data_IF_773771751920
#
_entry.id   IF_773771751920
#
_cell.length_a   1.000
_cell.length_b   1.000
_cell.length_c   1.000
_cell.angle_alpha   90.00
_cell.angle_beta   90.00
_cell.angle_gamma   90.00
#
_symmetry.space_group_name_H-M   'P 1'
#
loop_
_entity.id
_entity.type
_entity.pdbx_description
1 polymer ?
#
# COMPACT_ATOMS: atom_id res chain seq x y z
N UNK A 1 -5.38 -0.71 16.00
CA UNK A 1 -4.52 -1.56 14.78
C UNK A 1 -3.33 -1.51 14.87
N UNK A 2 -2.31 -2.38 14.72
CA UNK A 2 -0.79 -2.73 14.74
C UNK A 2 -0.88 -3.27 13.36
N UNK A 3 -0.06 -1.95 12.83
CA UNK A 3 0.56 -2.47 11.40
C UNK A 3 1.50 -3.45 11.70
N UNK A 4 1.60 -4.41 10.67
CA UNK A 4 2.37 -5.62 10.89
C UNK A 4 3.79 -4.92 9.37
N UNK A 5 3.39 -4.03 9.21
CA UNK A 5 5.14 -3.08 8.71
C UNK A 5 5.55 -2.71 9.81
N UNK A 6 7.18 -3.03 9.38
CA UNK A 6 7.75 -2.11 10.40
C UNK A 6 7.46 -0.15 10.37
N UNK A 7 7.88 0.56 10.91
CA UNK A 7 7.59 2.02 10.99
C UNK A 7 8.06 2.44 9.28
N UNK A 8 9.32 2.30 8.82
CA UNK A 8 9.65 2.65 8.08
C UNK A 8 8.90 1.71 6.51
N UNK A 9 8.70 0.83 6.51
CA UNK A 9 7.78 0.13 5.29
C UNK A 9 6.44 0.78 5.67
N UNK A 10 5.81 1.22 6.50
CA UNK A 10 4.37 2.00 6.70
C UNK A 10 4.66 3.10 5.99
N UNK A 11 5.89 3.83 6.33
CA UNK A 11 6.17 5.23 6.14
C UNK A 11 5.73 5.30 4.30
N UNK A 12 6.96 4.46 3.79
CA UNK A 12 6.92 3.88 2.12
C UNK A 12 5.82 3.65 1.78
N UNK A 13 5.00 2.58 2.37
CA UNK A 13 3.31 2.29 2.00
C UNK A 13 2.65 3.66 1.73
N UNK A 14 2.66 4.39 3.13
CA UNK A 14 1.88 5.33 3.03
C UNK A 14 2.08 6.67 1.54
N UNK A 15 3.20 7.04 1.90
CA UNK A 15 3.47 7.60 0.45
C UNK A 15 3.57 7.53 -0.89
N UNK A 16 3.65 6.46 -1.24
CA UNK A 16 3.39 5.45 -2.46
C UNK A 16 1.61 5.56 -2.54
N UNK A 17 0.97 5.48 -1.68
CA UNK A 17 -0.36 5.34 -1.55
C UNK A 17 -0.82 6.62 -1.95
N UNK A 18 -0.14 7.41 -1.45
CA UNK A 18 -0.43 9.19 -1.37
C UNK A 18 -0.24 9.73 -3.02
N UNK A 19 0.69 8.71 -3.45
CA UNK A 19 1.51 9.64 -4.62
C UNK A 19 1.11 8.21 -5.96
N UNK A 20 -0.41 7.89 -6.66
CA UNK A 20 -0.38 6.82 -7.49
C UNK A 20 0.38 6.33 -8.62
N UNK A 21 1.37 7.58 -8.94
CA UNK A 21 2.62 7.80 -10.26
C UNK A 21 3.96 6.58 -9.41
N UNK A 22 3.84 6.41 -8.33
CA UNK A 22 4.92 6.26 -7.70
C UNK A 22 4.99 4.80 -7.62
N UNK A 23 3.75 4.07 -7.49
CA UNK A 23 3.30 2.82 -7.77
C UNK A 23 3.95 2.04 -9.06
N UNK A 24 3.95 2.89 -10.54
CA UNK A 24 4.80 2.84 -11.34
C UNK A 24 5.91 2.53 -11.60
N UNK A 25 6.53 3.63 -11.00
CA UNK A 25 7.96 3.64 -11.02
C UNK A 25 8.52 2.81 -9.91
N UNK A 26 7.71 2.44 -8.64
CA UNK A 26 8.57 1.22 -8.06
C UNK A 26 8.50 0.19 -8.47
N UNK A 27 7.17 -0.04 -9.18
CA UNK A 27 7.24 -1.27 -10.20
C UNK A 27 8.61 -1.61 -11.39
N UNK A 28 8.70 -0.44 -12.05
CA UNK A 28 9.69 -0.45 -13.37
C UNK A 28 10.87 -0.61 -12.16
N UNK A 29 11.00 -0.11 -11.65
CA UNK A 29 12.58 -0.19 -10.32
C UNK A 29 12.80 -0.84 -9.84
N UNK A 30 11.90 -2.37 -9.56
CA UNK A 30 12.13 -3.72 -9.43
C UNK A 30 12.08 -3.29 -7.82
N UNK A 31 11.65 -1.98 -6.79
CA UNK A 31 11.22 -1.68 -5.80
C UNK A 31 10.14 -3.11 -5.12
N UNK A 32 10.75 -4.24 -5.33
CA UNK A 32 9.90 -5.19 -4.73
C UNK A 32 9.27 -5.54 -3.33
N UNK A 33 10.45 -5.14 -2.34
CA UNK A 33 9.61 -4.78 -0.89
C UNK A 33 8.90 -3.73 -0.52
N UNK A 34 8.94 -2.38 -1.41
CA UNK A 34 8.29 -1.24 -1.33
C UNK A 34 6.65 -1.80 -1.63
N UNK A 35 6.79 -2.00 -2.71
CA UNK A 35 5.80 -2.95 -3.45
C UNK A 35 4.78 -3.38 -2.45
N UNK A 36 5.30 -4.60 -1.98
CA UNK A 36 5.12 -5.68 -0.97
C UNK A 36 4.15 -4.75 0.08
N UNK A 37 5.06 -4.02 0.64
CA UNK A 37 4.85 -3.12 2.26
C UNK A 37 3.01 -2.15 1.64
N UNK A 38 3.16 -1.38 0.56
CA UNK A 38 2.25 -1.01 -0.05
C UNK A 38 0.67 -2.12 -0.20
N UNK A 39 0.99 -3.32 -0.76
CA UNK A 39 -0.40 -4.25 -0.90
C UNK A 39 -0.70 -4.65 0.54
N UNK A 40 0.37 -5.11 1.27
CA UNK A 40 0.12 -5.28 2.49
C UNK A 40 -0.70 -4.37 3.63
N UNK A 41 -0.12 -2.89 3.18
CA UNK A 41 -0.94 -1.75 3.99
C UNK A 41 -2.13 -1.68 3.40
N UNK A 42 -2.37 -1.66 1.83
CA UNK A 42 -4.02 -1.35 1.71
C UNK A 42 -4.90 -2.54 2.14
N UNK A 43 -3.95 -3.45 1.79
CA UNK A 43 -5.05 -5.11 2.52
C UNK A 43 -5.59 -4.57 3.94
N UNK A 44 -4.44 -4.07 4.84
CA UNK A 44 -5.09 -3.90 6.17
C UNK A 44 -6.03 -2.68 6.36
N UNK A 45 -6.03 -1.77 5.52
CA UNK A 45 -7.07 -0.29 5.82
C UNK A 45 -7.54 -0.54 5.08
N UNK A 46 -8.03 -1.22 4.05
CA UNK A 46 -9.74 -1.51 3.17
C UNK A 46 -10.48 -1.85 4.07
N UNK A 47 -10.15 -2.23 5.42
CA UNK A 47 -11.70 -3.21 5.99
C UNK A 47 -11.80 -2.33 6.91
N UNK A 48 -11.05 -1.10 6.97
CA UNK A 48 -11.01 -0.31 8.89
C UNK A 48 -12.18 1.04 8.58
N UNK A 49 -12.81 0.28 9.49
CA UNK A 49 -14.45 1.17 9.62
C UNK A 49 -14.29 2.34 10.84
N UNK A 50 -13.22 2.20 11.22
CA UNK A 50 -13.04 2.62 13.03
C UNK A 50 -12.27 4.19 12.50
N UNK A 51 -11.75 4.60 11.36
CA UNK A 51 -11.13 5.96 11.40
C UNK A 51 -12.59 6.50 10.75
N UNK A 52 -13.60 6.07 9.98
CA UNK A 52 -14.90 6.92 9.29
C UNK A 52 -15.31 7.56 11.24
N UNK A 53 -15.18 7.15 11.83
CA UNK A 53 -16.44 7.39 13.14
C UNK A 53 -15.27 9.10 13.67
N UNK A 54 -13.63 8.80 13.70
CA UNK A 54 -12.88 9.68 14.66
C UNK A 54 -12.01 10.69 13.37
N UNK A 55 -12.29 10.45 12.47
CA UNK A 55 -11.85 11.57 11.13
C UNK A 55 -12.50 11.39 9.63
N UNK A 56 -13.12 11.94 9.52
CA UNK A 56 -13.71 11.39 8.15
C UNK A 56 -13.29 11.66 7.07
N UNK A 57 -12.55 13.06 6.96
CA UNK A 57 -12.49 13.97 6.31
C UNK A 57 -10.72 13.15 5.74
N UNK A 58 -10.46 12.43 6.91
CA UNK A 58 -8.73 11.29 6.64
C UNK A 58 -9.52 10.13 6.39
N UNK A 59 -10.73 9.70 6.43
CA UNK A 59 -11.03 7.92 6.16
C UNK A 59 -11.31 8.71 4.50
N UNK A 60 -12.18 9.74 3.95
CA UNK A 60 -12.39 9.51 2.44
C UNK A 60 -11.15 9.85 1.54
N UNK A 61 -10.13 10.77 2.30
CA UNK A 61 -8.69 10.45 1.46
C UNK A 61 -8.00 9.51 0.98
N UNK A 62 -8.07 8.45 2.27
CA UNK A 62 -7.40 6.52 2.76
C UNK A 62 -8.66 6.29 1.44
N UNK A 63 -9.86 6.62 1.24
CA UNK A 63 -10.45 5.42 0.67
C UNK A 63 -10.66 5.93 -0.83
N UNK A 64 -10.15 7.09 -1.08
CA UNK A 64 -10.13 7.35 -2.59
C UNK A 64 -8.49 6.91 -2.97
N UNK A 65 -7.60 7.32 -1.98
CA UNK A 65 -6.18 6.70 -2.70
C UNK A 65 -6.17 5.13 -2.93
N UNK A 66 -6.87 4.11 -1.72
CA UNK A 66 -7.31 2.83 -2.25
C UNK A 66 -7.93 2.55 -3.46
N UNK A 67 -9.20 3.11 -3.46
CA UNK A 67 -10.09 3.00 -4.73
C UNK A 67 -9.15 3.10 -6.03
N UNK A 68 -8.28 4.42 -5.85
CA UNK A 68 -7.15 4.75 -6.91
C UNK A 68 -6.06 3.45 -7.54
N UNK A 69 -5.27 3.37 -6.48
CA UNK A 69 -4.66 1.68 -6.54
C UNK A 69 -5.21 1.15 -6.55
N UNK A 70 -6.54 0.39 -6.58
CA UNK A 70 -7.08 -0.66 -7.35
C UNK A 70 -7.72 -0.39 -8.98
N UNK A 71 -8.15 0.78 -9.22
CA UNK A 71 -8.41 1.47 -10.31
C UNK A 71 -7.27 1.17 -11.40
N UNK A 72 -6.30 1.42 -10.91
CA UNK A 72 -4.61 1.41 -11.28
C UNK A 72 -4.16 0.09 -11.40
N UNK A 73 -4.85 -1.29 -11.33
CA UNK A 73 -4.58 -2.56 -11.13
C UNK A 73 -3.57 -3.33 -10.09
N UNK A 74 -3.43 -2.27 -9.43
CA UNK A 74 -3.30 -3.07 -8.34
C UNK A 74 -3.56 -4.05 -7.32
N UNK A 75 -4.80 -3.71 -7.27
CA UNK A 75 -5.85 -5.30 -7.16
C UNK A 75 -4.68 -6.64 -7.87
N UNK A 76 -4.31 -6.39 -9.02
CA UNK A 76 -3.70 -7.58 -9.62
C UNK A 76 -2.55 -8.39 -9.00
N UNK A 77 -1.77 -7.45 -8.05
CA UNK A 77 -0.58 -7.66 -7.72
C UNK A 77 -0.72 -9.04 -6.17
N UNK A 78 0.02 -10.01 -6.73
CA UNK A 78 0.19 -11.11 -5.87
C UNK A 78 1.28 -10.86 -4.93
N UNK A 79 0.66 -10.49 -3.22
CA UNK A 79 2.05 -10.15 -2.34
C UNK A 79 2.85 -11.41 -2.16
N UNK A 80 2.31 -12.71 -2.24
CA UNK A 80 3.47 -13.40 -1.85
C UNK A 80 4.34 -13.56 -2.71
N UNK A 81 4.32 -13.28 -3.92
CA UNK A 81 5.21 -13.32 -5.04
C UNK A 81 5.76 -12.29 -4.91
N UNK A 82 5.75 -11.08 -4.31
CA UNK A 82 6.48 -9.65 -4.33
C UNK A 82 7.36 -10.34 -3.34
N UNK A 83 6.60 -10.54 -2.13
CA UNK A 83 8.06 -10.94 -0.67
C UNK A 83 8.81 -11.60 -1.36
N UNK A 84 8.58 -12.73 -2.62
CA UNK A 84 9.62 -13.58 -2.81
C UNK A 84 10.92 -12.90 -3.70
N UNK A 85 10.02 -11.98 -4.32
CA UNK A 85 11.07 -11.53 -5.47
C UNK A 85 11.63 -10.37 -4.45
N UNK A 86 11.23 -9.72 -3.35
CA UNK A 86 12.10 -8.81 -2.47
C UNK A 86 13.17 -9.45 -1.89
N UNK A 87 13.00 -10.73 -1.49
CA UNK A 87 14.26 -11.26 -0.76
C UNK A 87 14.98 -12.19 -1.80
N UNK A 88 14.76 -12.57 -3.28
CA UNK A 88 15.74 -12.52 -4.11
C UNK A 88 16.45 -11.61 -4.59
N UNK A 89 16.05 -10.06 -4.61
CA UNK A 89 16.74 -9.19 -4.88
C UNK A 89 17.38 -8.76 -3.52
N UNK A 90 17.44 -9.02 -2.57
CA UNK A 90 18.27 -8.68 -1.34
C UNK A 90 19.83 -9.37 -1.37
#
# INVERSE_FOLDING_TARGET
MRSTLSRENERVARHILAHPDRLGIALKEKRWADVAALVTFVKQNDSTHDLAMTDPALYRTLRQQITTFYLRGGGALNLEKLRQLATANS
#
